data_IF_960740238699
#
_entry.id   IF_960740238699
#
_cell.length_a   1.000
_cell.length_b   1.000
_cell.length_c   1.000
_cell.angle_alpha   90.00
_cell.angle_beta   90.00
_cell.angle_gamma   90.00
#
_symmetry.space_group_name_H-M   'P 1'
#
loop_
_entity.id
_entity.type
_entity.pdbx_description
1 polymer ?
#
# COMPACT_ATOMS: atom_id res chain seq x y z
N UNK A 1 -26.16 21.27 -12.78
CA UNK A 1 -25.59 21.36 -13.59
C UNK A 1 -23.78 21.38 -13.40
N UNK A 2 -23.37 20.07 -13.06
CA UNK A 2 -22.03 19.30 -13.29
C UNK A 2 -21.31 20.28 -12.43
N UNK A 3 -20.21 19.94 -11.78
CA UNK A 3 -19.36 18.66 -12.38
C UNK A 3 -18.43 17.91 -11.37
N UNK A 4 -18.26 16.15 -11.53
CA UNK A 4 -17.96 15.96 -10.87
C UNK A 4 -16.50 16.30 -11.50
N UNK A 5 -15.43 16.67 -10.12
CA UNK A 5 -14.19 17.29 -10.45
C UNK A 5 -13.33 15.86 -10.64
N UNK A 6 -12.64 15.45 -11.80
CA UNK A 6 -12.33 14.40 -11.80
C UNK A 6 -11.08 14.57 -11.25
N UNK A 7 -11.02 13.75 -9.94
CA UNK A 7 -9.57 13.38 -9.74
C UNK A 7 -8.35 12.65 -10.71
N UNK A 8 -7.98 13.79 -11.22
CA UNK A 8 -6.90 13.41 -12.52
C UNK A 8 -6.00 12.30 -11.46
N UNK A 9 -6.06 11.07 -12.02
CA UNK A 9 -4.57 10.16 -10.96
C UNK A 9 -2.90 11.11 -11.20
N UNK A 10 -3.06 11.36 -9.94
CA UNK A 10 -1.77 12.43 -9.62
C UNK A 10 -0.78 11.47 -10.48
N UNK A 11 -0.07 11.96 -11.07
CA UNK A 11 0.92 11.85 -12.66
C UNK A 11 2.60 11.56 -11.36
N UNK A 12 2.37 10.27 -10.60
CA UNK A 12 3.15 9.68 -9.90
C UNK A 12 3.24 8.44 -10.26
N UNK A 13 3.75 7.85 -11.28
CA UNK A 13 3.47 6.39 -11.88
C UNK A 13 3.63 5.39 -10.94
N UNK A 14 3.03 4.96 -10.09
CA UNK A 14 2.99 3.87 -9.03
C UNK A 14 4.05 3.09 -9.92
N UNK A 15 5.30 2.78 -8.63
CA UNK A 15 5.96 2.26 -9.15
C UNK A 15 5.85 0.92 -8.87
N UNK A 16 6.21 0.32 -10.06
CA UNK A 16 6.44 -1.71 -10.17
C UNK A 16 6.41 -2.30 -8.93
N UNK A 17 7.16 -1.68 -7.72
CA UNK A 17 6.96 -1.96 -6.50
C UNK A 17 5.96 -1.84 -5.99
N UNK A 18 5.28 -0.84 -5.35
CA UNK A 18 3.86 -0.34 -5.07
C UNK A 18 2.71 -0.82 -5.44
N UNK A 19 2.52 -1.27 -7.06
CA UNK A 19 1.73 -1.97 -7.49
C UNK A 19 1.82 -3.70 -7.15
N UNK A 20 2.91 -4.29 -6.86
CA UNK A 20 3.07 -5.33 -6.31
C UNK A 20 2.17 -5.39 -4.83
N UNK A 21 3.04 -3.96 -4.23
CA UNK A 21 2.18 -3.79 -2.87
C UNK A 21 0.71 -4.11 -2.99
N UNK A 22 0.10 -3.23 -3.90
CA UNK A 22 -1.47 -3.25 -3.58
C UNK A 22 -2.03 -4.58 -4.27
N UNK A 23 -1.63 -4.97 -4.89
CA UNK A 23 -2.42 -6.85 -5.21
C UNK A 23 -1.90 -7.77 -4.37
N UNK A 24 -0.66 -7.49 -4.08
CA UNK A 24 -0.14 -8.38 -2.09
C UNK A 24 -1.21 -8.44 -1.37
N UNK A 25 -1.45 -7.14 -0.96
CA UNK A 25 -2.50 -6.10 0.39
C UNK A 25 -3.79 -6.99 -0.35
N UNK A 26 -4.71 -6.67 -1.62
CA UNK A 26 -5.91 -7.45 -1.98
C UNK A 26 -5.87 -8.84 -1.75
N UNK A 27 -4.86 -9.72 -2.33
CA UNK A 27 -4.94 -10.93 -2.25
C UNK A 27 -5.22 -11.61 -0.38
N UNK A 28 -3.76 -10.85 0.38
CA UNK A 28 -4.82 -11.17 2.16
C UNK A 28 -5.84 -10.99 2.37
N UNK A 29 -6.18 -9.39 2.23
CA UNK A 29 -7.56 -9.28 2.25
C UNK A 29 -8.35 -10.27 1.72
N UNK A 30 -8.58 -10.83 0.56
CA UNK A 30 -9.16 -12.04 -0.20
C UNK A 30 -9.00 -13.46 0.77
N UNK A 31 -8.18 -13.15 0.77
CA UNK A 31 -8.42 -14.75 2.15
C UNK A 31 -8.95 -14.42 3.38
N UNK A 32 -9.52 -13.16 3.74
CA UNK A 32 -10.45 -13.34 4.80
C UNK A 32 -9.57 -11.96 6.12
N UNK A 33 -8.86 -12.12 5.88
CA UNK A 33 -7.80 -11.48 7.15
C UNK A 33 -7.89 -10.20 7.11
N UNK A 34 -8.61 -9.59 7.78
CA UNK A 34 -8.87 -8.19 7.84
C UNK A 34 -8.34 -7.35 8.89
N UNK A 35 -7.66 -8.30 9.52
CA UNK A 35 -6.54 -7.09 11.00
C UNK A 35 -5.38 -7.19 10.58
N UNK A 36 -4.70 -5.94 10.84
CA UNK A 36 -3.23 -5.46 11.01
C UNK A 36 -2.05 -6.84 10.97
N UNK A 37 -2.43 -7.26 11.92
CA UNK A 37 -1.18 -8.60 12.12
C UNK A 37 -1.66 -9.89 11.21
N UNK A 38 -2.84 -10.04 10.35
CA UNK A 38 -2.97 -11.24 9.52
C UNK A 38 -2.91 -10.55 8.19
N UNK A 39 -2.82 -9.01 7.93
CA UNK A 39 -1.72 -8.75 6.59
C UNK A 39 -0.84 -8.68 6.70
N UNK A 40 0.25 -8.54 8.24
CA UNK A 40 1.25 -8.68 7.50
C UNK A 40 1.84 -9.68 7.66
N UNK A 41 1.12 -10.75 8.67
CA UNK A 41 2.12 -12.22 8.49
C UNK A 41 1.86 -12.86 6.82
N UNK A 42 -0.10 -12.34 6.19
CA UNK A 42 -0.45 -12.44 4.74
C UNK A 42 1.01 -11.81 3.85
N UNK A 43 1.52 -10.98 4.04
CA UNK A 43 2.65 -9.98 3.00
C UNK A 43 4.17 -10.78 3.40
N UNK A 44 4.33 -11.47 5.05
CA UNK A 44 5.61 -12.15 4.55
C UNK A 44 5.48 -13.26 4.04
N UNK A 45 4.39 -13.84 4.38
CA UNK A 45 3.75 -15.53 3.33
C UNK A 45 3.84 -15.25 1.70
N UNK A 46 3.76 -14.08 1.28
CA UNK A 46 3.47 -14.17 -0.26
C UNK A 46 5.07 -13.76 -0.38
N UNK A 47 6.49 -13.78 0.62
CA UNK A 47 7.95 -13.39 0.05
C UNK A 47 7.92 -11.92 -0.31
N UNK A 48 6.98 -10.58 0.01
CA UNK A 48 6.97 -9.65 -0.52
C UNK A 48 8.04 -9.10 0.90
N UNK A 49 9.88 -8.12 0.39
CA UNK A 49 10.21 -7.37 1.54
C UNK A 49 9.17 -6.29 1.56
N UNK A 50 9.45 -6.14 2.59
CA UNK A 50 8.73 -4.32 2.93
C UNK A 50 9.56 -3.47 2.20
N UNK A 51 9.40 -2.03 2.36
CA UNK A 51 10.43 -1.18 1.84
C UNK A 51 11.77 -1.08 1.62
N UNK A 52 12.44 -1.34 3.06
CA UNK A 52 14.09 -1.08 3.59
C UNK A 52 14.34 -2.35 3.25
N UNK A 53 13.60 -3.38 2.93
CA UNK A 53 14.37 -4.94 2.87
C UNK A 53 14.15 -5.67 4.00
N UNK A 54 13.59 -5.26 5.05
CA UNK A 54 13.44 -6.25 6.64
C UNK A 54 11.74 -6.84 6.02
N UNK A 55 11.61 -7.73 7.36
CA UNK A 55 10.43 -8.32 6.98
C UNK A 55 9.28 -7.24 7.90
N UNK A 56 7.82 -7.74 7.03
CA UNK A 56 7.09 -6.75 7.51
C UNK A 56 6.13 -7.10 8.88
N UNK A 57 6.35 -5.91 9.91
CA UNK A 57 5.40 -5.57 11.40
C UNK A 57 4.68 -4.73 10.91
N UNK A 58 3.72 -4.47 11.96
CA UNK A 58 2.66 -3.18 12.23
C UNK A 58 3.18 -2.15 12.19
N UNK A 59 4.38 -1.98 12.59
CA UNK A 59 5.15 -0.07 12.43
C UNK A 59 5.85 0.02 11.55
N UNK A 60 6.10 -1.18 10.76
CA UNK A 60 6.69 -0.59 9.36
C UNK A 60 5.91 -0.90 8.32
N UNK A 61 5.04 -1.20 8.47
CA UNK A 61 3.81 -1.39 7.45
C UNK A 61 2.89 0.06 8.11
N UNK A 62 2.52 0.75 8.98
CA UNK A 62 1.82 2.20 9.06
C UNK A 62 2.82 3.14 8.68
N UNK A 63 4.25 2.92 9.28
CA UNK A 63 5.27 4.25 8.15
C UNK A 63 5.27 4.24 6.98
N UNK A 64 4.99 2.88 6.46
CA UNK A 64 5.56 3.09 4.81
C UNK A 64 3.94 3.40 4.28
N UNK A 65 2.60 2.91 4.90
CA UNK A 65 1.39 4.09 4.12
C UNK A 65 1.74 5.21 4.52
N UNK A 66 2.01 5.62 5.57
CA UNK A 66 2.46 7.09 5.87
C UNK A 66 2.89 7.77 4.95
N UNK A 67 4.31 7.54 4.33
CA UNK A 67 4.77 7.69 3.91
C UNK A 67 4.21 8.02 2.35
N UNK A 68 3.96 6.92 2.10
CA UNK A 68 2.95 6.47 0.92
C UNK A 68 1.76 7.37 0.40
N UNK A 69 1.29 7.65 1.96
CA UNK A 69 0.63 8.66 1.79
C UNK A 69 1.09 10.04 1.89
N UNK A 70 1.96 10.61 2.27
CA UNK A 70 2.26 11.93 2.64
C UNK A 70 3.28 11.80 1.03
N UNK A 71 3.72 11.25 0.40
CA UNK A 71 4.46 11.68 -1.05
C UNK A 71 2.75 11.47 -1.85
N UNK A 72 1.49 11.10 -1.37
CA UNK A 72 0.96 11.56 -2.54
C UNK A 72 0.09 12.50 -2.10
N UNK A 73 0.40 13.52 -1.20
CA UNK A 73 0.07 14.68 -0.90
C UNK A 73 1.28 15.75 -1.11
N UNK A 74 2.43 15.19 -1.62
CA UNK A 74 2.99 16.48 -2.22
C UNK A 74 3.04 17.24 -3.22
N UNK A 75 1.83 17.59 -3.57
CA UNK A 75 1.41 18.37 -4.97
C UNK A 75 0.34 19.76 -3.86
N UNK A 76 0.72 20.58 -3.55
CA UNK A 76 0.50 21.61 -3.13
C UNK A 76 0.80 23.08 -3.40
#
# INVERSE_FOLDING_TARGET
MGYLQPVQAGTTATTPWELKLAGAIEEVFGTGRHDLVGLVDGLNELGIPAPGGEEWTPEVFTTAIAELAAAGKQES
#
